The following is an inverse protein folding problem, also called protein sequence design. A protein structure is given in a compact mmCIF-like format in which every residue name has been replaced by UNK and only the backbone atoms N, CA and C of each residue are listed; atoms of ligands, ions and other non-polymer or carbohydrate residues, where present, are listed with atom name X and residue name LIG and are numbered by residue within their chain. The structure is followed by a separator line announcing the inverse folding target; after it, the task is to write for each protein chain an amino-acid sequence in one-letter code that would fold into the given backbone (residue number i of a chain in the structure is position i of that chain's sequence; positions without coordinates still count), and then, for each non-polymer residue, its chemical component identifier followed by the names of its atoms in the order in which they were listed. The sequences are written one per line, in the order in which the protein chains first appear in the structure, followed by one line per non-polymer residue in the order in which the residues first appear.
data_IF_801557756284
#
_entry.id   IF_801557756284
#
_cell.length_a   1.000
_cell.length_b   1.000
_cell.length_c   1.000
_cell.angle_alpha   90.00
_cell.angle_beta   90.00
_cell.angle_gamma   90.00
#
_symmetry.space_group_name_H-M   'P 1'
#
loop_
_entity.id
_entity.type
_entity.pdbx_description
1 polymer ?
#
# COMPACT_ATOMS: atom_id res chain seq x y z
N UNK A 1 29.52 32.94 -54.93
CA UNK A 1 28.88 32.74 -54.04
C UNK A 1 28.10 32.43 -53.59
N UNK A 2 27.12 31.21 -53.31
CA UNK A 2 25.31 30.96 -53.25
C UNK A 2 25.29 30.69 -51.91
N UNK A 3 24.29 31.72 -51.13
CA UNK A 3 23.21 31.30 -50.17
C UNK A 3 22.57 30.22 -50.27
N UNK A 4 22.69 28.84 -49.52
CA UNK A 4 21.95 27.76 -49.66
C UNK A 4 21.15 28.47 -48.34
N UNK A 5 19.50 28.59 -48.43
CA UNK A 5 18.45 28.89 -47.80
C UNK A 5 18.05 27.64 -46.86
N UNK A 6 18.13 27.49 -45.71
CA UNK A 6 17.46 25.98 -45.35
C UNK A 6 16.18 26.80 -44.63
N UNK A 7 15.14 25.77 -45.51
CA UNK A 7 14.11 25.77 -44.38
C UNK A 7 13.89 24.99 -43.72
N UNK A 8 13.25 25.68 -42.51
CA UNK A 8 12.78 24.80 -41.53
C UNK A 8 11.38 24.19 -41.64
N UNK A 9 11.42 23.20 -41.76
CA UNK A 9 9.89 22.08 -41.74
C UNK A 9 9.26 22.51 -40.16
N UNK A 10 8.66 22.75 -40.02
CA UNK A 10 7.75 22.99 -38.82
C UNK A 10 6.49 22.14 -38.78
N UNK A 11 6.82 21.20 -38.27
CA UNK A 11 5.92 19.59 -37.75
C UNK A 11 4.56 20.70 -37.22
N UNK A 12 3.97 21.05 -38.43
CA UNK A 12 2.69 21.32 -38.06
C UNK A 12 1.45 19.76 -37.48
N UNK A 13 1.92 20.21 -35.88
CA UNK A 13 1.26 18.98 -35.11
C UNK A 13 -0.54 18.94 -35.51
N UNK A 14 -1.32 17.53 -36.11
CA UNK A 14 -2.49 17.72 -36.70
C UNK A 14 -3.49 17.67 -35.52
N UNK A 15 -4.53 18.44 -35.93
CA UNK A 15 -5.18 19.40 -34.83
C UNK A 15 -6.12 18.23 -34.39
N UNK A 16 -6.31 17.01 -35.72
CA UNK A 16 -7.22 16.28 -35.31
C UNK A 16 -6.68 15.29 -34.71
N UNK A 17 -5.73 14.45 -34.48
CA UNK A 17 -4.85 13.92 -33.69
C UNK A 17 -5.36 14.32 -32.37
N UNK A 18 -4.73 15.38 -32.02
CA UNK A 18 -5.02 15.99 -30.49
C UNK A 18 -6.71 15.84 -30.09
N UNK A 19 -7.44 16.20 -30.78
CA UNK A 19 -9.14 15.96 -30.35
C UNK A 19 -9.71 14.66 -30.52
N UNK A 20 -9.08 13.90 -31.08
CA UNK A 20 -9.54 12.44 -30.48
C UNK A 20 -9.09 11.52 -29.64
N UNK A 21 -7.53 12.18 -29.24
CA UNK A 21 -7.12 11.67 -27.97
C UNK A 21 -7.72 12.37 -26.81
N UNK A 22 -8.00 13.88 -26.47
CA UNK A 22 -8.49 13.95 -25.81
C UNK A 22 -10.37 13.51 -25.66
N UNK A 23 -10.56 12.85 -26.68
CA UNK A 23 -12.14 12.06 -26.73
C UNK A 23 -11.99 11.02 -26.41
N UNK A 24 -10.86 10.15 -26.37
CA UNK A 24 -10.78 9.32 -26.15
C UNK A 24 -10.86 8.93 -24.31
N UNK A 25 -9.56 10.12 -24.10
CA UNK A 25 -9.44 9.80 -22.65
C UNK A 25 -10.79 10.54 -21.84
N UNK A 26 -11.74 11.26 -22.36
CA UNK A 26 -12.87 11.81 -21.88
C UNK A 26 -13.61 10.48 -21.99
N UNK A 27 -13.63 9.44 -22.87
CA UNK A 27 -14.61 8.62 -22.45
C UNK A 27 -13.75 7.10 -21.69
N UNK A 28 -13.09 7.37 -21.66
CA UNK A 28 -12.22 6.06 -20.71
C UNK A 28 -12.46 6.66 -19.07
N UNK A 29 -12.50 8.35 -19.13
CA UNK A 29 -13.07 8.50 -17.81
C UNK A 29 -13.94 8.54 -17.32
N UNK A 30 -15.15 9.02 -18.12
CA UNK A 30 -16.86 8.52 -18.31
C UNK A 30 -17.05 7.03 -18.03
N UNK A 31 -16.50 6.13 -18.57
CA UNK A 31 -16.36 5.33 -18.43
C UNK A 31 -16.25 3.91 -16.89
N UNK A 32 -14.83 5.04 -16.51
CA UNK A 32 -14.56 4.65 -14.93
C UNK A 32 -15.76 5.30 -14.18
N UNK A 33 -16.03 6.33 -14.51
CA UNK A 33 -17.48 7.01 -13.60
C UNK A 33 -18.49 5.95 -13.98
N UNK A 34 -18.89 5.53 -14.88
CA UNK A 34 -19.89 4.68 -14.79
C UNK A 34 -20.08 3.37 -13.97
N UNK A 35 -18.40 2.93 -14.34
CA UNK A 35 -18.37 1.60 -13.43
C UNK A 35 -18.11 1.86 -11.67
N UNK A 36 -17.73 2.88 -11.61
CA UNK A 36 -17.58 3.27 -9.72
C UNK A 36 -18.98 2.81 -9.04
N UNK A 37 -20.43 3.36 -9.79
CA UNK A 37 -21.16 3.10 -9.13
C UNK A 37 -21.68 1.40 -9.33
N UNK A 38 -21.08 0.90 -9.83
CA UNK A 38 -22.02 -1.01 -9.89
C UNK A 38 -20.71 -1.35 -8.59
N UNK A 39 -19.75 -1.40 -8.04
CA UNK A 39 -19.31 -1.71 -6.46
C UNK A 39 -19.98 -1.07 -5.14
N UNK A 40 -20.56 0.09 -5.56
CA UNK A 40 -21.76 0.64 -4.23
C UNK A 40 -23.00 -0.25 -4.11
N UNK A 41 -23.14 -1.25 -5.05
CA UNK A 41 -24.32 -1.94 -4.99
C UNK A 41 -24.28 -3.46 -4.22
N UNK A 42 -22.95 -3.66 -3.47
CA UNK A 42 -22.03 -5.22 -3.66
C UNK A 42 -22.04 -5.07 -1.48
N UNK A 43 -23.14 -5.39 -1.20
CA UNK A 43 -22.20 -5.55 0.29
C UNK A 43 -21.58 -6.31 0.60
N UNK A 44 -20.79 -4.90 0.87
CA UNK A 44 -19.14 -5.24 1.12
C UNK A 44 -18.30 -5.77 2.46
N UNK A 45 -18.34 -6.97 2.85
CA UNK A 45 -17.12 -6.96 4.26
C UNK A 45 -15.73 -6.06 3.83
N UNK A 46 -16.30 -5.04 4.69
CA UNK A 46 -14.92 -4.19 4.51
C UNK A 46 -13.87 -4.33 5.10
N UNK A 47 -13.23 -5.83 5.68
CA UNK A 47 -12.57 -5.94 6.45
C UNK A 47 -11.51 -6.56 6.16
N UNK A 48 -11.15 -6.97 4.91
CA UNK A 48 -10.05 -7.70 4.26
C UNK A 48 -8.96 -6.87 4.02
N UNK A 49 -8.68 -5.60 3.98
CA UNK A 49 -7.99 -5.29 2.81
C UNK A 49 -6.81 -4.59 3.45
N UNK A 50 -7.24 -3.69 4.75
CA UNK A 50 -6.70 -2.97 5.29
C UNK A 50 -4.80 -3.46 5.76
N UNK A 51 -4.60 -4.92 5.51
CA UNK A 51 -3.35 -5.51 5.55
C UNK A 51 -2.46 -4.81 4.16
N UNK A 52 -3.22 -4.36 3.09
CA UNK A 52 -2.18 -3.59 1.66
C UNK A 52 -2.01 -2.14 2.25
N UNK A 53 -2.40 -1.72 3.59
CA UNK A 53 -2.24 0.11 3.80
C UNK A 53 -0.85 -0.33 4.54
N UNK A 54 -0.52 -1.65 4.80
CA UNK A 54 0.73 -2.05 6.22
C UNK A 54 1.55 -1.84 5.16
N UNK A 55 1.97 -2.29 3.89
CA UNK A 55 3.23 -2.85 3.21
C UNK A 55 3.57 -1.25 2.25
N UNK A 56 3.39 -0.12 2.96
CA UNK A 56 4.27 1.09 2.67
C UNK A 56 5.48 1.45 3.25
N UNK A 57 5.99 0.39 4.00
CA UNK A 57 7.09 1.23 4.57
C UNK A 57 7.47 2.43 5.30
N UNK A 58 8.17 2.34 6.21
CA UNK A 58 7.88 3.74 7.14
C UNK A 58 8.04 4.95 6.57
N UNK A 59 8.14 5.33 5.19
CA UNK A 59 8.09 6.63 4.37
C UNK A 59 6.65 7.05 4.18
N UNK A 60 6.08 5.87 3.56
CA UNK A 60 4.87 5.51 3.28
C UNK A 60 3.54 5.95 4.76
N UNK A 61 4.17 5.23 5.64
CA UNK A 61 3.13 5.11 6.80
C UNK A 61 3.39 6.56 7.26
N UNK A 62 4.49 7.20 7.32
CA UNK A 62 5.18 8.90 8.08
C UNK A 62 4.23 9.59 7.18
N UNK A 63 4.28 9.54 5.44
CA UNK A 63 3.69 10.53 4.93
C UNK A 63 2.60 10.38 3.76
N UNK A 64 2.00 8.74 4.05
CA UNK A 64 1.26 8.77 2.92
C UNK A 64 1.59 8.81 1.74
N UNK A 65 0.57 8.83 1.05
CA UNK A 65 0.53 9.24 -0.63
C UNK A 65 1.87 10.45 -0.87
N UNK A 66 1.99 11.27 -0.27
CA UNK A 66 3.04 12.05 -0.73
C UNK A 66 4.22 11.53 -0.62
N UNK A 67 4.83 10.52 0.16
CA UNK A 67 5.95 9.68 0.48
C UNK A 67 5.99 8.98 -1.31
N UNK A 68 5.16 9.10 -2.22
CA UNK A 68 5.63 8.77 -3.35
C UNK A 68 6.08 10.19 -4.10
N UNK A 69 5.73 11.19 -3.82
CA UNK A 69 6.63 12.82 -3.99
C UNK A 69 7.97 12.96 -3.68
N UNK A 70 8.28 12.35 -2.63
CA UNK A 70 9.71 12.51 -2.10
C UNK A 70 10.59 11.73 -2.50
N UNK A 71 10.27 10.47 -2.91
CA UNK A 71 11.56 9.47 -3.47
C UNK A 71 11.49 9.10 -4.17
N UNK A 72 12.34 8.08 -4.69
CA UNK A 72 12.81 7.62 -6.34
C UNK A 72 13.38 6.02 -6.12
N UNK A 73 12.68 5.19 -5.65
CA UNK A 73 13.55 4.39 -5.03
C UNK A 73 12.48 2.76 -5.93
N UNK A 74 12.21 2.10 -5.53
CA UNK A 74 11.97 0.22 -6.12
C UNK A 74 10.68 0.58 -5.23
N UNK A 75 10.54 0.77 -3.91
CA UNK A 75 9.34 1.26 -3.48
C UNK A 75 8.25 1.73 -4.09
N UNK A 76 8.40 2.89 -4.87
CA UNK A 76 7.44 3.65 -5.92
C UNK A 76 6.88 2.49 -6.67
N UNK A 77 7.21 1.01 -6.67
CA UNK A 77 6.42 0.20 -7.46
C UNK A 77 4.79 0.52 -6.63
N UNK A 78 4.42 0.28 -5.47
CA UNK A 78 2.93 0.01 -5.35
C UNK A 78 2.50 1.58 -4.62
N UNK A 79 3.85 2.61 -4.46
CA UNK A 79 3.63 3.93 -4.11
C UNK A 79 2.86 5.24 -5.23
N UNK A 80 3.93 5.18 -6.21
CA UNK A 80 4.24 5.94 -7.69
C UNK A 80 4.67 5.54 -8.83
N UNK A 81 4.50 4.25 -9.19
CA UNK A 81 4.77 3.93 -10.13
C UNK A 81 5.30 5.08 -11.33
N UNK A 82 4.48 6.27 -11.50
CA UNK A 82 4.95 7.23 -12.31
C UNK A 82 6.48 7.41 -11.99
N UNK A 83 7.29 7.28 -11.15
CA UNK A 83 8.54 7.63 -10.60
C UNK A 83 9.57 6.85 -11.37
N UNK A 84 9.34 5.34 -11.33
CA UNK A 84 10.39 4.54 -11.73
C UNK A 84 10.90 4.47 -12.79
N UNK A 85 10.78 5.87 -13.65
CA UNK A 85 11.30 6.45 -14.79
C UNK A 85 12.89 7.30 -14.93
N UNK A 86 12.35 7.71 -12.99
CA UNK A 86 13.16 8.65 -12.97
C UNK A 86 14.52 7.74 -12.29
N UNK A 87 14.34 6.80 -11.83
CA UNK A 87 15.34 6.13 -10.72
C UNK A 87 15.87 5.93 -12.00
N UNK A 88 17.34 6.18 -11.96
CA UNK A 88 18.61 5.99 -12.93
C UNK A 88 19.22 4.99 -12.92
N UNK A 89 19.11 4.41 -11.84
CA UNK A 89 20.01 2.93 -11.57
C UNK A 89 18.76 2.11 -11.01
N UNK A 90 19.01 1.09 -11.08
CA UNK A 90 18.52 -0.29 -10.39
C UNK A 90 18.88 -0.37 -8.86
N UNK A 91 17.77 0.15 -8.18
CA UNK A 91 17.62 -0.21 -6.97
C UNK A 91 16.65 -1.27 -6.22
N UNK A 92 17.36 -1.85 -4.97
CA UNK A 92 16.88 -2.53 -4.16
C UNK A 92 16.43 -1.87 -2.89
N UNK A 93 15.19 -2.53 -2.88
CA UNK A 93 14.59 -2.39 -1.20
C UNK A 93 14.11 -3.28 -0.60
N UNK A 94 14.59 -2.91 0.34
CA UNK A 94 14.08 -4.47 1.49
C UNK A 94 12.67 -3.20 2.94
N UNK A 95 12.27 -3.61 3.52
CA UNK A 95 11.30 -3.19 4.08
C UNK A 95 10.88 -4.71 5.93
N UNK A 96 10.91 -3.74 6.66
CA UNK A 96 10.57 -4.84 7.42
C UNK A 96 9.53 -3.94 8.96
N UNK A 97 8.33 -4.49 9.36
CA UNK A 97 7.74 -3.89 10.23
C UNK A 97 7.44 -4.53 11.21
N UNK A 98 6.87 -4.37 12.72
CA UNK A 98 6.05 -4.99 13.44
C UNK A 98 5.08 -3.65 13.91
N UNK A 99 3.60 -4.43 14.28
CA UNK A 99 3.07 -3.93 14.54
C UNK A 99 2.05 -4.46 15.84
N UNK A 100 1.11 -4.14 16.63
CA UNK A 100 0.38 -4.22 17.51
C UNK A 100 1.28 -5.17 18.76
N UNK A 101 2.37 -4.71 19.27
CA UNK A 101 3.07 -5.17 20.02
C UNK A 101 3.74 -6.26 19.74
N UNK A 102 4.35 -6.44 18.13
CA UNK A 102 4.83 -7.32 17.28
C UNK A 102 4.06 -9.11 17.18
N UNK A 103 2.49 -8.86 17.54
CA UNK A 103 1.88 -9.35 16.93
C UNK A 103 1.55 -9.67 15.27
N UNK A 104 1.60 -8.87 14.67
CA UNK A 104 1.38 -8.34 13.27
C UNK A 104 3.03 -7.90 12.49
N UNK A 105 3.09 -9.01 11.57
CA UNK A 105 4.64 -8.45 10.95
C UNK A 105 4.49 -8.22 9.38
N UNK A 106 5.12 -7.26 8.82
CA UNK A 106 5.03 -6.89 7.09
C UNK A 106 6.63 -6.90 6.90
N UNK A 107 6.81 -7.63 5.89
CA UNK A 107 8.29 -7.56 5.28
C UNK A 107 8.17 -7.45 3.50
N UNK A 108 8.77 -6.88 2.90
CA UNK A 108 8.84 -6.66 1.67
C UNK A 108 10.38 -6.77 0.92
N UNK A 109 10.46 -7.42 -0.25
CA UNK A 109 11.64 -6.59 -0.91
C UNK A 109 11.13 -6.14 -2.53
N UNK A 110 11.30 -5.26 -3.09
CA UNK A 110 11.75 -4.32 -4.29
C UNK A 110 12.43 -3.99 -4.91
N UNK A 111 12.46 -3.91 -6.34
CA UNK A 111 13.52 -4.42 -7.53
C UNK A 111 12.79 -3.33 -8.48
N UNK A 112 13.60 -2.33 -9.24
CA UNK A 112 13.89 -1.70 -10.34
C UNK A 112 14.97 -2.21 -11.63
N UNK A 113 14.25 -2.36 -12.88
CA UNK A 113 14.52 -2.75 -13.89
C UNK A 113 14.21 -2.27 -14.85
N UNK A 114 14.88 -2.19 -16.31
CA UNK A 114 14.31 -2.08 -17.67
C UNK A 114 13.82 -3.29 -18.59
N UNK A 115 12.83 -3.19 -19.07
CA UNK A 115 12.49 -4.16 -19.70
C UNK A 115 11.86 -3.51 -21.05
N UNK A 116 13.42 -3.93 -22.16
CA UNK A 116 13.26 -3.03 -23.38
C UNK A 116 12.91 -1.47 -23.36
N UNK A 117 13.71 -0.81 -22.57
CA UNK A 117 13.65 0.21 -22.07
C UNK A 117 12.54 1.50 -21.72
N UNK A 118 11.37 0.07 -20.94
CA UNK A 118 10.70 0.77 -19.78
C UNK A 118 11.06 -0.01 -18.79
N UNK A 119 10.91 1.31 -18.01
CA UNK A 119 11.37 1.10 -16.37
C UNK A 119 10.02 -0.01 -15.60
N UNK A 120 10.69 -0.55 -15.15
CA UNK A 120 9.82 -1.50 -14.73
C UNK A 120 9.98 -2.13 -12.92
N UNK A 121 9.01 -1.84 -12.09
CA UNK A 121 9.20 -2.50 -10.68
C UNK A 121 8.91 -3.61 -10.36
N UNK A 122 9.13 -4.31 -9.35
CA UNK A 122 8.49 -5.67 -8.64
C UNK A 122 8.61 -5.68 -7.48
N UNK A 123 7.25 -5.52 -6.60
CA UNK A 123 7.69 -5.82 -4.86
C UNK A 123 7.09 -6.84 -4.91
N UNK A 124 7.57 -7.68 -3.79
CA UNK A 124 6.94 -8.91 -3.02
C UNK A 124 6.76 -8.49 -1.81
N UNK A 125 5.79 -9.12 -1.06
CA UNK A 125 5.81 -8.35 0.44
C UNK A 125 4.76 -9.64 0.66
N UNK A 126 5.18 -9.86 1.88
CA UNK A 126 4.48 -10.79 3.34
C UNK A 126 3.73 -9.87 4.29
N UNK A 127 2.62 -10.04 4.85
CA UNK A 127 2.40 -9.57 6.04
C UNK A 127 1.04 -10.86 6.63
N UNK A 128 1.58 -10.88 7.74
CA UNK A 128 1.24 -11.96 8.71
C UNK A 128 1.28 -12.10 10.52
N UNK A 129 0.22 -13.14 10.95
CA UNK A 129 0.32 -13.67 12.27
C UNK A 129 1.12 -14.55 12.75
N UNK A 130 1.89 -14.76 13.41
CA UNK A 130 2.16 -15.47 13.79
C UNK A 130 2.04 -16.67 15.25
N UNK A 131 1.85 -17.70 15.81
CA UNK A 131 2.12 -18.79 16.86
C UNK A 131 0.61 -18.06 17.53
N UNK A 132 -0.56 -18.25 16.44
CA UNK A 132 -2.00 -18.23 16.74
C UNK A 132 -2.57 -19.64 17.97
N UNK A 133 -2.87 -19.38 19.12
CA UNK A 133 -3.25 -20.47 19.44
C UNK A 133 -4.68 -21.29 18.45
N UNK A 134 -4.08 -22.81 18.44
CA UNK A 134 -5.61 -23.56 17.39
C UNK A 134 -5.79 -24.55 19.04
N UNK A 135 -6.88 -24.30 19.88
CA UNK A 135 -7.42 -25.47 20.54
C UNK A 135 -8.10 -26.12 20.40
N UNK A 136 -8.48 -26.10 18.92
CA UNK A 136 -9.73 -27.30 18.57
C UNK A 136 -9.40 -28.53 19.07
N UNK A 137 -8.07 -29.06 19.32
CA UNK A 137 -7.65 -30.64 19.32
C UNK A 137 -7.64 -30.29 20.49
N UNK A 138 -7.47 -29.21 21.44
CA UNK A 138 -7.09 -29.32 23.17
C UNK A 138 -7.45 -29.54 24.32
N UNK A 139 -9.02 -29.86 23.63
CA UNK A 139 -10.41 -30.05 24.57
C UNK A 139 -10.55 -31.57 24.43
N UNK A 140 -10.15 -32.29 25.58
CA UNK A 140 -10.60 -33.79 25.81
C UNK A 140 -12.11 -33.64 25.94
N UNK A 141 -13.03 -33.68 25.21
CA UNK A 141 -14.48 -33.66 25.06
C UNK A 141 -15.30 -34.80 25.27
N UNK A 142 -15.15 -35.28 26.62
CA UNK A 142 -15.58 -36.81 27.05
C UNK A 142 -16.25 -37.06 27.82
N UNK A 143 -17.47 -35.73 27.87
CA UNK A 143 -18.77 -36.03 28.33
C UNK A 143 -18.48 -35.70 30.06
N UNK A 144 -19.91 -35.75 30.54
CA UNK A 144 -20.24 -35.78 32.40
C UNK A 144 -19.14 -37.08 33.29
N UNK A 145 -18.75 -37.84 32.69
CA UNK A 145 -18.07 -39.13 33.52
C UNK A 145 -16.41 -39.42 33.11
N UNK A 146 -15.98 -38.76 31.79
CA UNK A 146 -14.94 -38.00 31.50
C UNK A 146 -14.06 -39.72 31.05
N UNK A 147 -15.23 -40.45 30.03
CA UNK A 147 -14.31 -41.22 29.39
C UNK A 147 -14.88 -41.16 28.47
N UNK A 148 -14.12 -41.16 27.61
CA UNK A 148 -14.00 -41.52 25.76
C UNK A 148 -14.93 -42.16 25.31
N UNK A 149 -15.92 -42.33 24.49
CA UNK A 149 -16.71 -43.42 23.69
C UNK A 149 -17.85 -44.09 24.21
N UNK A 150 -18.69 -43.45 25.27
CA UNK A 150 -19.21 -43.77 26.10
C UNK A 150 -20.96 -43.55 25.52
N UNK A 151 -20.50 -42.27 24.95
CA UNK A 151 -21.64 -41.72 24.21
C UNK A 151 -23.00 -40.97 25.30
N UNK A 152 -22.08 -40.28 26.96
CA UNK A 152 -23.07 -39.67 27.71
C UNK A 152 -23.17 -38.35 27.36
N UNK A 153 -24.06 -37.55 28.26
CA UNK A 153 -24.72 -36.71 27.79
C UNK A 153 -23.00 -35.57 28.10
N UNK A 154 -23.09 -34.66 27.21
CA UNK A 154 -21.60 -33.69 27.00
C UNK A 154 -20.87 -34.11 25.58
N UNK A 155 -20.50 -35.51 25.59
CA UNK A 155 -19.28 -35.95 25.03
C UNK A 155 -19.48 -35.55 23.45
N UNK A 156 -18.85 -34.79 22.77
CA UNK A 156 -18.62 -34.67 21.17
C UNK A 156 -19.43 -33.30 21.25
N UNK A 157 -19.62 -32.44 22.60
CA UNK A 157 -20.73 -31.23 22.51
C UNK A 157 -19.53 -29.99 21.55
N UNK A 158 -18.51 -30.27 21.96
CA UNK A 158 -17.18 -28.89 21.48
C UNK A 158 -17.39 -27.93 22.44
N UNK A 159 -18.01 -27.84 24.04
CA UNK A 159 -18.32 -27.33 25.38
C UNK A 159 -17.51 -27.68 26.17
N UNK A 160 -16.62 -26.98 27.30
CA UNK A 160 -16.13 -27.31 28.35
C UNK A 160 -17.33 -27.75 29.34
N UNK A 161 -17.25 -28.71 29.43
CA UNK A 161 -18.28 -29.59 30.72
C UNK A 161 -17.11 -29.48 31.86
N UNK A 162 -18.20 -30.09 32.98
CA UNK A 162 -17.91 -29.82 34.56
C UNK A 162 -16.92 -30.89 34.63
N UNK A 163 -16.67 -31.99 34.03
CA UNK A 163 -15.72 -32.90 34.16
C UNK A 163 -14.63 -33.36 32.74
N UNK A 164 -14.41 -32.74 32.26
CA UNK A 164 -13.55 -32.11 30.89
C UNK A 164 -12.48 -31.42 31.51
N UNK A 165 -11.56 -32.17 30.78
CA UNK A 165 -9.85 -31.27 30.77
C UNK A 165 -9.53 -30.94 29.37
N UNK A 166 -8.83 -29.66 29.90
CA UNK A 166 -8.11 -28.83 28.59
C UNK A 166 -6.47 -29.83 28.49
N UNK A 167 -6.61 -30.42 26.83
CA UNK A 167 -5.00 -31.00 27.36
C UNK A 167 -4.17 -29.71 26.67
N UNK A 168 -3.40 -28.90 27.50
CA UNK A 168 -2.15 -27.74 26.77
C UNK A 168 -1.39 -27.88 25.67
N UNK A 169 -1.14 -29.55 25.84
CA UNK A 169 -0.34 -30.20 24.87
C UNK A 169 -0.62 -30.39 23.38
N UNK A 170 -2.05 -30.90 23.63
CA UNK A 170 -2.88 -30.48 22.11
C UNK A 170 -2.81 -29.08 21.55
N UNK A 171 -2.86 -28.20 22.45
CA UNK A 171 -3.05 -26.72 22.10
C UNK A 171 -1.78 -26.35 20.45
N UNK A 172 -1.82 -26.60 19.60
CA UNK A 172 -1.45 -26.22 18.04
C UNK A 172 -0.94 -24.71 18.03
N UNK A 173 0.09 -24.22 17.37
CA UNK A 173 0.53 -22.95 16.84
C UNK A 173 0.37 -22.49 15.39
N UNK A 174 -0.57 -22.04 15.05
CA UNK A 174 -0.67 -21.85 13.38
C UNK A 174 -0.57 -20.33 13.30
N UNK A 175 -0.66 -20.08 12.50
CA UNK A 175 -0.31 -18.49 11.34
C UNK A 175 -1.38 -18.02 10.66
N UNK A 176 -1.48 -16.92 10.07
CA UNK A 176 -2.00 -16.70 8.51
C UNK A 176 -1.29 -15.95 8.26
N UNK A 177 -1.54 -15.70 7.02
CA UNK A 177 -0.08 -14.61 6.08
C UNK A 177 -0.89 -14.30 4.62
N UNK A 178 -0.43 -12.83 4.43
CA UNK A 178 -0.84 -12.59 3.39
C UNK A 178 0.21 -12.25 2.55
N UNK A 179 0.10 -12.72 1.02
CA UNK A 179 1.22 -12.41 0.04
C UNK A 179 1.20 -11.70 -0.50
N UNK A 180 1.76 -10.89 -1.04
CA UNK A 180 1.49 -9.63 -2.25
C UNK A 180 2.96 -9.82 -3.27
N UNK A 181 2.62 -9.74 -5.03
CA UNK A 181 3.34 -9.69 -5.90
C UNK A 181 3.17 -7.79 -6.92
N UNK A 182 3.50 -7.05 -6.92
CA UNK A 182 3.30 -6.20 -7.49
C UNK A 182 3.96 -5.54 -8.46
N UNK A 183 3.57 -5.43 -9.56
CA UNK A 183 4.34 -4.88 -10.73
C UNK A 183 4.32 -3.40 -10.99
N UNK A 184 4.65 -2.74 -11.27
CA UNK A 184 4.66 -0.81 -11.22
C UNK A 184 5.61 -0.33 -12.43
N UNK A 185 4.44 0.37 -13.48
CA UNK A 185 5.26 0.99 -14.81
C UNK A 185 4.72 2.33 -15.11
N UNK A 186 5.65 3.06 -15.22
CA UNK A 186 5.36 4.30 -16.08
C UNK A 186 4.76 3.97 -17.64
N UNK A 187 3.08 4.46 -17.69
CA UNK A 187 2.30 4.42 -19.09
C UNK A 187 2.38 5.27 -19.98
N UNK A 188 2.90 6.55 -19.74
CA UNK A 188 2.66 7.37 -20.43
C UNK A 188 3.47 9.01 -20.00
N UNK A 189 4.36 9.71 -20.47
CA UNK A 189 5.14 10.78 -19.67
C UNK A 189 4.87 12.09 -20.97
N UNK A 190 4.39 12.66 -20.54
CA UNK A 190 4.39 14.34 -21.27
C UNK A 190 4.49 15.64 -20.52
N UNK A 191 5.37 16.63 -20.99
CA UNK A 191 5.47 17.39 -20.29
C UNK A 191 5.66 16.55 -18.56
N UNK A 192 5.39 17.77 -17.63
CA UNK A 192 5.40 17.93 -16.36
C UNK A 192 4.08 16.67 -15.49
N UNK A 193 3.47 15.61 -16.87
CA UNK A 193 2.49 15.24 -16.51
C UNK A 193 3.37 13.36 -16.74
N UNK A 194 2.93 12.42 -15.63
CA UNK A 194 2.81 11.25 -15.88
C UNK A 194 1.41 10.02 -15.21
N UNK A 195 1.71 9.66 -16.21
CA UNK A 195 0.98 8.21 -16.11
C UNK A 195 1.57 7.27 -15.54
N UNK A 196 1.02 6.09 -14.22
CA UNK A 196 1.73 5.01 -14.26
C UNK A 196 0.83 3.95 -13.24
N UNK A 197 0.80 2.80 -13.55
CA UNK A 197 0.28 1.65 -13.17
C UNK A 197 0.88 0.73 -12.61
N UNK A 198 0.46 0.04 -11.54
CA UNK A 198 0.53 -0.63 -10.74
C UNK A 198 -0.60 -2.09 -11.17
N UNK A 199 -0.33 -3.27 -10.80
CA UNK A 199 -1.38 -4.62 -11.18
C UNK A 199 -0.21 -5.74 -9.68
N UNK A 200 -1.46 -5.73 -9.18
CA UNK A 200 -0.90 -7.03 -7.86
C UNK A 200 -2.02 -8.08 -7.95
N UNK A 201 -0.97 -9.02 -7.82
CA UNK A 201 -1.46 -10.52 -7.44
C UNK A 201 -1.42 -10.66 -6.02
N UNK A 202 -2.62 -11.28 -5.33
CA UNK A 202 -2.54 -11.21 -3.94
C UNK A 202 -2.86 -13.15 -4.18
N UNK A 203 -2.33 -13.32 -2.68
CA UNK A 203 -2.69 -14.56 -2.18
C UNK A 203 -2.66 -14.67 -0.40
N UNK A 204 -3.87 -15.14 -0.37
CA UNK A 204 -3.93 -15.48 1.56
C UNK A 204 -3.45 -16.77 1.79
N UNK A 205 -3.43 -17.11 3.04
CA UNK A 205 -3.74 -18.60 3.55
C UNK A 205 -4.07 -18.28 4.91
N UNK A 206 -5.10 -18.83 5.41
CA UNK A 206 -5.76 -18.43 6.28
C UNK A 206 -5.57 -20.34 6.54
N UNK A 207 -5.84 -20.62 8.35
CA UNK A 207 -5.84 -21.70 9.06
C UNK A 207 -6.62 -22.78 7.88
N UNK A 208 -8.26 -22.91 7.59
CA UNK A 208 -8.59 -23.89 6.83
C UNK A 208 -8.88 -23.35 5.23
N UNK A 209 -8.05 -22.21 4.66
CA UNK A 209 -9.06 -21.52 3.26
C UNK A 209 -7.54 -20.78 2.41
N UNK A 210 -6.97 -21.19 1.48
CA UNK A 210 -6.49 -19.79 0.86
C UNK A 210 -7.23 -19.24 -0.43
N UNK A 211 -6.77 -18.09 0.16
CA UNK A 211 -7.50 -16.97 -1.59
C UNK A 211 -6.71 -16.32 -2.25
N UNK A 212 -6.99 -16.25 -3.49
CA UNK A 212 -6.33 -15.74 -5.03
C UNK A 212 -7.30 -14.42 -5.06
N UNK A 213 -6.22 -13.50 -5.31
CA UNK A 213 -6.80 -12.48 -6.10
C UNK A 213 -5.88 -11.53 -6.84
N UNK A 214 -6.41 -10.25 -7.30
CA UNK A 214 -5.86 -9.17 -8.22
C UNK A 214 -6.74 -7.89 -7.77
N UNK A 215 -5.50 -7.18 -8.21
CA UNK A 215 -5.95 -5.36 -8.00
C UNK A 215 -5.28 -4.58 -9.11
N UNK A 216 -6.15 -3.82 -9.09
CA UNK A 216 -5.01 -2.70 -10.35
C UNK A 216 -5.46 -1.52 -9.73
N UNK A 217 -4.69 -0.68 -10.09
CA UNK A 217 -4.40 0.60 -9.70
C UNK A 217 -3.17 1.63 -10.86
N UNK A 218 -4.14 2.89 -10.39
CA UNK A 218 -3.43 4.08 -11.93
C UNK A 218 -3.30 4.95 -10.99
N UNK A 219 -2.13 5.90 -11.34
CA UNK A 219 -1.89 6.91 -10.71
C UNK A 219 -1.28 7.96 -11.69
N UNK A 220 -1.43 9.31 -11.47
CA UNK A 220 -1.12 10.12 -12.22
C UNK A 220 -0.50 11.46 -11.16
N UNK A 221 0.86 11.82 -11.59
CA UNK A 221 1.64 12.55 -11.32
C UNK A 221 1.78 14.22 -11.84
N UNK A 222 1.56 14.80 -11.24
CA UNK A 222 2.05 16.49 -11.82
C UNK A 222 3.33 17.06 -11.50
N UNK A 223 4.60 17.61 -11.96
CA UNK A 223 5.35 18.52 -11.17
C UNK A 223 5.54 19.77 -11.81
N UNK A 224 4.62 20.41 -10.87
CA UNK A 224 4.51 21.75 -10.52
C UNK A 224 5.86 22.19 -10.56
N UNK A 225 6.08 23.92 -10.98
CA UNK A 225 6.88 24.62 -10.28
C UNK A 225 7.47 24.55 -9.11
N UNK A 226 6.65 24.79 -8.48
CA UNK A 226 6.03 24.89 -6.88
C UNK A 226 5.37 24.22 -6.05
N UNK A 227 4.25 23.21 -6.79
CA UNK A 227 3.72 22.20 -5.74
C UNK A 227 3.97 21.08 -6.90
N UNK A 228 3.81 19.74 -6.27
CA UNK A 228 4.29 18.51 -6.91
C UNK A 228 3.14 17.98 -6.25
N UNK A 229 1.78 17.31 -7.46
CA UNK A 229 0.91 16.29 -7.01
C UNK A 229 1.00 15.22 -7.66
N UNK A 230 0.11 14.15 -6.70
CA UNK A 230 -0.15 12.79 -7.13
C UNK A 230 -1.25 12.19 -6.70
N UNK A 231 -2.19 11.76 -7.78
CA UNK A 231 -3.33 11.45 -7.60
C UNK A 231 -3.43 10.06 -7.86
N UNK A 232 -3.85 8.49 -6.80
CA UNK A 232 -4.00 7.53 -7.47
C UNK A 232 -5.35 7.13 -7.48
N UNK A 233 -5.69 5.97 -8.01
CA UNK A 233 -7.07 5.24 -7.82
C UNK A 233 -6.35 4.05 -7.89
N UNK A 234 -7.19 3.27 -6.33
CA UNK A 234 -6.43 1.93 -6.22
C UNK A 234 -7.46 0.85 -6.47
N UNK A 235 -7.16 -0.15 -6.15
CA UNK A 235 -8.05 -1.19 -6.13
C UNK A 235 -9.57 -1.37 -7.37
N UNK A 236 -9.39 -0.63 -8.60
CA UNK A 236 -9.56 -0.61 -9.99
C UNK A 236 -10.33 -1.48 -10.65
N UNK A 237 -11.96 -1.92 -11.05
CA UNK A 237 -12.79 -1.12 -10.29
C UNK A 237 -13.47 -2.00 -8.71
N UNK A 238 -12.19 -2.93 -8.88
CA UNK A 238 -12.29 -3.43 -6.93
C UNK A 238 -11.46 -4.46 -7.29
N UNK A 239 -10.32 -4.78 -6.25
CA UNK A 239 -9.70 -5.35 -5.72
C UNK A 239 -10.58 -6.81 -5.33
N UNK A 240 -10.49 -8.08 -5.81
CA UNK A 240 -11.34 -9.25 -6.06
C UNK A 240 -10.41 -10.21 -5.17
N UNK A 241 -10.84 -11.06 -4.26
CA UNK A 241 -10.04 -12.14 -4.16
C UNK A 241 -11.51 -13.35 -4.03
N UNK A 242 -10.64 -14.34 -4.12
CA UNK A 242 -11.62 -16.07 -4.44
C UNK A 242 -11.17 -16.87 -3.36
N UNK A 243 -11.55 -17.55 -2.68
CA UNK A 243 -11.51 -18.91 -1.87
C UNK A 243 -11.86 -20.02 -2.17
N UNK A 244 -10.66 -20.94 -2.14
CA UNK A 244 -11.33 -22.56 -2.39
C UNK A 244 -12.39 -23.03 -1.86
N UNK A 245 -12.40 -22.47 -0.56
CA UNK A 245 -14.38 -22.64 -0.44
C UNK A 245 -15.45 -22.02 -1.01
N UNK A 246 -14.90 -21.40 -2.27
CA UNK A 246 -15.99 -20.76 -3.56
C UNK A 246 -16.00 -19.17 -2.52
N UNK A 247 -15.78 -18.97 -1.25
CA UNK A 247 -16.33 -17.34 -0.97
C UNK A 247 -15.67 -16.26 -1.61
N UNK A 248 -16.22 -15.33 -2.14
CA UNK A 248 -15.58 -14.08 -2.69
C UNK A 248 -15.77 -12.50 -2.07
N UNK A 249 -14.29 -11.66 -1.49
CA UNK A 249 -14.44 -10.85 -0.90
C UNK A 249 -13.74 -9.70 -2.23
N UNK A 250 -14.81 -8.68 -1.76
CA UNK A 250 -14.34 -7.15 -3.04
C UNK A 250 -14.06 -6.45 -2.24
N UNK A 251 -13.10 -5.41 -2.65
CA UNK A 251 -12.48 -4.46 -1.91
C UNK A 251 -12.57 -3.32 -2.76
N UNK A 252 -13.42 -2.42 -1.95
CA UNK A 252 -13.59 -0.65 -2.33
C UNK A 252 -12.64 -0.53 -3.03
N UNK A 253 -12.55 0.54 -4.49
CA UNK A 253 -11.93 1.60 -4.45
C UNK A 253 -11.57 2.32 -3.25
N UNK A 254 -9.87 3.26 -3.88
CA UNK A 254 -9.84 4.27 -2.79
C UNK A 254 -9.30 4.99 -3.79
N UNK A 255 -9.22 6.56 -3.51
CA UNK A 255 -8.85 7.81 -4.19
C UNK A 255 -7.84 8.36 -2.71
N UNK A 256 -6.69 8.31 -3.56
CA UNK A 256 -5.70 9.09 -2.50
C UNK A 256 -4.90 10.09 -3.63
N UNK A 257 -4.67 11.27 -3.04
CA UNK A 257 -3.97 12.36 -2.99
C UNK A 257 -3.10 13.17 -2.38
N UNK A 258 -2.37 13.46 -3.09
CA UNK A 258 -1.38 14.50 -2.37
C UNK A 258 -0.64 15.91 -3.07
N UNK A 259 0.16 16.68 -2.24
CA UNK A 259 1.00 17.87 -2.52
C UNK A 259 1.33 17.72 -1.49
N UNK A 260 2.81 18.62 -1.96
CA UNK A 260 4.18 18.87 -1.35
C UNK A 260 4.85 20.06 -2.35
N UNK A 261 5.45 20.54 -1.30
CA UNK A 261 6.12 22.19 -1.87
C UNK A 261 7.55 22.10 -1.27
N UNK A 262 8.10 21.51 -2.33
CA UNK A 262 9.54 21.50 -1.80
C UNK A 262 10.47 23.14 -2.04
N UNK A 263 10.74 23.50 -0.81
CA UNK A 263 11.31 24.60 -0.93
C UNK A 263 12.97 24.24 -0.21
N UNK A 264 13.40 25.00 -0.43
CA UNK A 264 15.13 25.19 -0.79
C UNK A 264 15.44 26.34 -0.32
N UNK A 265 16.33 25.77 0.83
CA UNK A 265 17.09 27.21 1.99
C UNK A 265 18.35 27.14 2.08
N UNK A 266 19.51 26.91 1.61
CA UNK A 266 20.95 26.83 1.79
C UNK A 266 20.87 25.46 1.47
N UNK A 267 21.81 24.91 2.76
CA UNK A 267 21.69 23.00 2.97
C UNK A 267 20.43 22.48 3.26
N UNK A 268 19.52 23.11 3.11
CA UNK A 268 17.90 22.22 4.05
C UNK A 268 17.31 22.78 2.53
N UNK A 269 16.11 21.57 3.17
CA UNK A 269 15.39 21.19 1.80
C UNK A 269 14.22 20.99 2.84
N UNK A 270 12.96 21.94 2.68
CA UNK A 270 11.86 21.75 3.29
C UNK A 270 10.30 21.43 2.74
N UNK A 271 10.05 20.23 2.88
CA UNK A 271 8.75 19.61 2.16
C UNK A 271 7.67 19.80 2.51
N UNK A 272 7.04 20.55 3.21
CA UNK A 272 5.21 20.83 3.68
C UNK A 272 4.64 19.92 2.65
N UNK A 273 3.66 19.37 3.08
CA UNK A 273 2.64 18.78 2.48
C UNK A 273 1.16 18.75 3.03
N UNK A 274 0.71 17.90 1.88
CA UNK A 274 -1.08 17.09 2.29
C UNK A 274 -0.87 15.90 1.85
N UNK A 275 -1.67 14.57 2.20
CA UNK A 275 -1.76 13.65 1.74
C UNK A 275 -3.38 13.27 2.19
N UNK A 276 -4.22 12.76 1.62
CA UNK A 276 -5.65 12.45 1.58
C UNK A 276 -5.57 10.98 0.97
N UNK A 277 -6.49 10.36 1.65
CA UNK A 277 -7.24 9.38 1.34
C UNK A 277 -8.65 9.59 1.35
N UNK A 278 -9.49 8.72 0.37
CA UNK A 278 -11.08 8.79 -0.12
C UNK A 278 -11.54 6.99 0.14
N UNK A 279 -12.08 6.51 1.23
CA UNK A 279 -12.34 5.42 1.09
C UNK A 279 -13.75 4.61 1.32
N UNK A 280 -14.21 3.97 0.61
CA UNK A 280 -15.69 3.84 0.99
C UNK A 280 -15.21 2.15 1.93
N UNK A 281 -16.11 2.32 2.96
CA UNK A 281 -15.71 2.09 4.41
C UNK A 281 -17.40 2.04 5.48
N UNK A 282 -17.59 1.23 6.15
CA UNK A 282 -18.43 1.08 7.10
C UNK A 282 -18.35 1.80 8.17
N UNK A 283 -16.98 1.72 8.60
CA UNK A 283 -16.15 2.04 9.95
C UNK A 283 -15.20 3.63 9.40
N UNK A 284 -16.57 4.30 9.83
CA UNK A 284 -16.27 5.59 10.01
C UNK A 284 -15.70 6.74 10.76
N UNK A 285 -15.45 5.87 12.08
CA UNK A 285 -15.11 6.04 13.55
C UNK A 285 -13.70 6.30 13.00
N UNK A 286 -12.84 5.99 12.86
CA UNK A 286 -10.94 5.94 12.33
C UNK A 286 -10.90 7.10 11.29
N UNK A 287 -11.95 7.84 10.91
CA UNK A 287 -11.97 8.99 10.08
C UNK A 287 -12.33 10.26 10.04
N UNK A 288 -11.27 11.59 9.70
CA UNK A 288 -11.18 12.87 9.63
C UNK A 288 -12.50 13.44 9.52
N UNK A 289 -13.61 12.53 8.09
CA UNK A 289 -14.84 13.32 8.05
C UNK A 289 -15.49 12.23 7.20
N UNK A 290 -16.72 12.15 7.49
CA UNK A 290 -17.46 10.78 6.88
C UNK A 290 -18.65 11.49 5.80
N UNK A 291 -18.94 11.03 4.72
CA UNK A 291 -20.07 11.75 4.20
C UNK A 291 -21.31 10.29 3.53
N UNK A 292 -22.14 10.71 4.56
CA UNK A 292 -23.45 9.54 4.46
C UNK A 292 -22.32 8.29 5.42
N UNK A 293 -23.36 6.97 5.47
CA UNK A 293 -23.26 5.65 5.94
C UNK A 293 -21.51 5.11 5.65
N UNK A 294 -21.10 5.21 4.21
CA UNK A 294 -20.83 4.49 3.48
C UNK A 294 -18.80 5.15 2.80
N UNK A 295 -19.09 6.29 2.42
CA UNK A 295 -17.21 7.35 2.34
C UNK A 295 -16.84 8.03 3.05
N UNK A 296 -15.79 7.70 3.55
CA UNK A 296 -14.65 8.44 4.68
C UNK A 296 -13.72 8.54 4.07
N UNK A 297 -13.05 9.91 4.25
CA UNK A 297 -12.03 10.70 3.80
C UNK A 297 -11.28 11.01 5.23
N UNK A 298 -10.05 10.85 4.70
CA UNK A 298 -8.45 11.07 6.02
C UNK A 298 -7.46 12.30 5.19
N UNK A 299 -7.46 13.59 6.01
CA UNK A 299 -6.06 14.21 5.33
C UNK A 299 -5.22 14.27 6.32
N UNK A 300 -3.81 14.31 6.05
CA UNK A 300 -2.68 13.99 7.00
C UNK A 300 -1.78 14.62 6.70
N UNK A 301 -1.61 15.96 7.21
CA UNK A 301 -0.99 17.27 7.22
C UNK A 301 0.65 16.84 7.50
N UNK A 302 1.39 17.05 6.88
CA UNK A 302 2.95 17.03 7.00
C UNK A 302 4.08 17.39 6.62
N UNK A 303 5.45 17.56 7.11
CA UNK A 303 6.68 18.04 6.94
C UNK A 303 7.32 16.95 6.98
N UNK A 304 8.76 17.30 6.15
CA UNK A 304 10.09 16.46 6.35
C UNK A 304 10.63 17.98 5.84
N UNK A 305 12.07 17.75 6.91
CA UNK A 305 13.34 18.45 6.53
C UNK A 305 14.53 17.48 6.58
N UNK A 306 15.21 18.16 5.40
CA UNK A 306 16.00 17.26 4.90
C UNK A 306 17.72 18.38 4.64
N UNK A 307 18.64 17.73 5.26
CA UNK A 307 19.89 18.56 5.18
C UNK A 307 20.82 17.74 4.15
N UNK A 308 21.54 18.67 3.62
CA UNK A 308 22.43 18.17 2.54
C UNK A 308 22.44 16.55 1.88
N UNK A 309 20.98 16.47 1.58
CA UNK A 309 20.46 15.03 0.90
C UNK A 309 21.43 13.83 1.73
N UNK A 310 21.94 14.02 3.43
CA UNK A 310 22.00 13.12 3.75
C UNK A 310 21.05 12.61 5.55
N UNK A 311 20.34 13.56 6.18
CA UNK A 311 19.50 13.21 6.90
C UNK A 311 18.25 14.09 6.51
N UNK A 312 17.53 13.16 6.37
CA UNK A 312 15.86 13.81 6.14
C UNK A 312 15.45 13.38 7.81
N UNK A 313 14.55 13.81 8.28
CA UNK A 313 13.21 14.08 9.81
C UNK A 313 11.90 14.81 8.81
N UNK A 314 11.08 14.02 9.69
CA UNK A 314 9.65 13.89 9.08
C UNK A 314 8.65 13.79 10.25
N UNK A 315 7.74 14.26 10.17
CA UNK A 315 6.14 14.87 11.04
C UNK A 315 4.93 14.66 10.33
N UNK A 316 4.05 13.83 10.80
CA UNK A 316 3.05 14.22 10.37
C UNK A 316 1.53 13.39 11.13
N UNK A 317 0.62 14.00 10.62
CA UNK A 317 -0.60 14.41 12.05
C UNK A 317 -1.78 13.23 11.13
N UNK A 318 -2.17 12.44 11.56
CA UNK A 318 -3.35 11.30 11.16
C UNK A 318 -4.50 11.25 11.97
N UNK A 319 -5.80 11.61 11.82
CA UNK A 319 -7.20 11.54 13.04
C UNK A 319 -7.43 10.05 12.97
N UNK A 320 -7.22 9.68 14.41
CA UNK A 320 -7.37 8.26 14.29
C UNK A 320 -6.22 7.48 15.11
N UNK A 321 -5.35 8.31 14.65
CA UNK A 321 -3.82 7.36 14.76
C UNK A 321 -2.65 8.23 15.62
N UNK A 322 -3.00 9.63 15.50
CA UNK A 322 -1.99 10.34 16.18
C UNK A 322 -0.78 11.09 15.44
N UNK A 323 0.31 11.74 16.31
CA UNK A 323 1.50 11.82 15.67
C UNK A 323 2.52 10.32 14.78
N UNK A 324 2.71 10.94 14.23
CA UNK A 324 3.77 9.95 13.34
C UNK A 324 4.84 10.61 13.34
N UNK A 325 6.45 10.20 13.72
CA UNK A 325 7.43 10.88 13.02
C UNK A 325 8.41 9.49 12.69
N UNK A 326 9.40 10.58 12.19
CA UNK A 326 10.44 9.04 11.31
C UNK A 326 11.73 10.05 11.36
N UNK A 327 12.79 9.25 10.59
CA UNK A 327 13.94 9.64 10.13
C UNK A 327 14.80 8.73 9.09
N UNK A 328 15.35 9.79 7.98
CA UNK A 328 16.00 8.94 7.33
C UNK A 328 17.59 8.94 6.83
N UNK A 329 18.67 8.39 6.66
CA UNK A 329 19.93 8.48 6.49
C UNK A 329 20.34 8.02 5.25
N UNK A 330 20.84 9.27 4.71
CA UNK A 330 21.21 9.09 2.70
C UNK A 330 22.68 9.08 3.01
N UNK A 331 23.30 7.79 2.52
CA UNK A 331 24.44 7.31 2.58
C UNK A 331 24.68 7.14 0.99
N UNK A 332 26.18 7.11 0.35
CA UNK A 332 26.50 7.33 -1.15
C UNK A 332 25.46 6.09 -1.39
N UNK A 333 25.47 4.98 -0.90
CA UNK A 333 24.78 3.55 -1.63
C UNK A 333 23.85 2.67 -0.52
N UNK A 334 23.63 3.73 0.24
CA UNK A 334 22.54 2.95 1.33
C UNK A 334 21.62 3.76 1.96
N UNK A 335 20.39 4.14 1.90
CA UNK A 335 19.53 4.50 2.43
C UNK A 335 19.12 4.11 3.80
N UNK A 336 18.64 4.37 5.04
CA UNK A 336 18.23 3.76 6.31
C UNK A 336 17.11 4.56 6.76
N UNK A 337 15.71 4.04 6.79
CA UNK A 337 14.74 4.83 6.98
C UNK A 337 13.87 4.08 8.07
N UNK A 338 13.62 4.82 9.12
CA UNK A 338 12.89 4.64 10.27
C UNK A 338 12.01 5.31 10.78
N UNK A 339 10.32 4.85 10.71
CA UNK A 339 9.61 5.76 11.46
C UNK A 339 8.76 4.76 12.76
N UNK A 340 7.96 6.08 13.52
CA UNK A 340 7.57 5.12 14.63
C UNK A 340 6.10 5.68 14.27
N UNK A 341 4.99 5.07 15.16
CA UNK A 341 3.78 5.49 14.99
C UNK A 341 2.83 5.01 16.57
N UNK A 342 3.01 6.04 17.45
CA UNK A 342 2.31 5.79 18.64
C UNK A 342 0.76 5.09 18.26
N UNK A 343 0.62 4.23 19.00
CA UNK A 343 -0.53 3.65 18.82
C UNK A 343 -2.06 4.67 19.98
N UNK A 344 -3.14 5.18 19.22
CA UNK A 344 -4.12 5.42 19.61
C UNK A 344 -4.52 5.26 21.38
N UNK A 345 -4.96 3.93 20.92
CA UNK A 345 -5.15 2.74 21.87
C UNK A 345 -4.10 2.64 22.88
N UNK A 346 -3.58 2.56 23.75
CA UNK A 346 -2.08 2.30 24.54
C UNK A 346 -2.17 0.68 24.23
N UNK A 347 -3.21 -0.20 24.43
CA UNK A 347 -3.35 -1.37 24.85
C UNK A 347 -2.92 -2.17 23.31
N UNK A 348 -3.02 -1.38 22.35
CA UNK A 348 -2.09 -2.10 21.05
C UNK A 348 -0.70 -1.72 20.61
N UNK A 349 -0.26 -1.13 21.74
CA UNK A 349 1.23 -0.32 21.58
C UNK A 349 1.92 0.24 20.92
N UNK A 350 3.20 0.15 20.30
CA UNK A 350 3.50 1.00 18.90
C UNK A 350 3.90 0.17 17.98
N UNK A 351 4.09 0.64 17.06
CA UNK A 351 4.50 -0.21 15.94
C UNK A 351 5.81 0.93 15.49
N UNK A 352 6.91 -0.14 14.57
CA UNK A 352 8.28 0.13 14.21
C UNK A 352 8.11 -0.21 12.84
N UNK A 353 8.73 0.46 12.06
CA UNK A 353 9.25 0.46 11.03
C UNK A 353 10.65 0.87 10.10
N UNK A 354 10.91 0.05 9.65
CA UNK A 354 12.31 0.18 9.20
C UNK A 354 12.62 -0.35 7.98
N UNK A 355 13.53 0.26 6.74
CA UNK A 355 13.53 -0.02 5.50
C UNK A 355 15.66 0.78 5.41
N UNK A 356 15.70 -0.47 4.10
CA UNK A 356 17.06 -0.45 3.41
C UNK A 356 16.24 0.00 2.04
N UNK A 357 16.95 0.89 1.51
CA UNK A 357 17.24 1.46 0.01
C UNK A 357 18.73 1.01 -0.50
N UNK A 358 19.38 0.45 -1.43
CA UNK A 358 20.37 0.49 -2.08
C UNK A 358 20.42 0.75 -3.25
N UNK A 359 21.62 1.24 -4.27
CA UNK A 359 21.45 1.84 -5.40
C UNK A 359 22.56 0.40 -6.23
N UNK A 360 22.40 -0.60 -6.82
CA UNK A 360 22.61 -1.40 -7.30
C UNK A 360 24.02 -1.11 -8.15
N UNK A 361 24.16 0.14 -8.68
CA UNK A 361 25.41 0.77 -9.51
C UNK A 361 26.74 0.26 -8.87
N UNK A 362 26.93 0.00 -7.45
CA UNK A 362 28.10 -0.13 -6.83
C UNK A 362 28.57 -1.53 -7.63
N UNK A 363 27.63 -2.51 -8.12
CA UNK A 363 28.16 -3.73 -8.69
C UNK A 363 28.98 -3.46 -10.07
N UNK A 364 28.51 -2.76 -10.46
CA UNK A 364 29.80 -2.15 -12.14
C UNK A 364 31.08 -1.89 -11.75
#
# INVERSE_FOLDING_TARGET
MIKKKKQGTSSAKNPYILATMKTKIAKIFVLLFMILPIGLLAGYASYGNDYLNLLRGPGGELYGAAYGLMQYGSENTILNPTRLGETSNKSLYLYHSTWFRNEVSASSIAFTFKFKDQPLGIMVSRIGISDIPDSRNALLDYGLDGIPGTGDTGEGNGQLDENEIIDYDGVLFTGVANYTVHLGMPIYQKNNFTLGLNLGFLYTSLIETNGYGLTFDLHAEHKGKYVQSLYSLKNLPSAIMVFDNGAAQYYPPQFKAAWVVPLVAGDFKFKPGISSVMSFTENLDYYMFSIGSVLAMDIQPLVQIEYKSIVAAGISYRWGDGLHAGIEFSLPFLDVSYSFRPSANGDLGSSHLISLRMSTDIFK
#
